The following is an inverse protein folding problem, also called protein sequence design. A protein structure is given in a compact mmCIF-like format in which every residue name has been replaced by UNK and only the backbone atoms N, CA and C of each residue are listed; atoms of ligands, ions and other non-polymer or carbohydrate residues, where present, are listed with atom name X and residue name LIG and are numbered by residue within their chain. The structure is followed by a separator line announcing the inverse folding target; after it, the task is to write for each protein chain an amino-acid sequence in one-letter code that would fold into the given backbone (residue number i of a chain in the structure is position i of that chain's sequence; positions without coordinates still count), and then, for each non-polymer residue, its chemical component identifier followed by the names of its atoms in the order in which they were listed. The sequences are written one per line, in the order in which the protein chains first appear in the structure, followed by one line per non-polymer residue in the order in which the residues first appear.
data_IF_412236210588
#
_entry.id   IF_412236210588
#
_cell.length_a   1.000
_cell.length_b   1.000
_cell.length_c   1.000
_cell.angle_alpha   90.00
_cell.angle_beta   90.00
_cell.angle_gamma   90.00
#
_symmetry.space_group_name_H-M   'P 1'
#
loop_
_entity.id
_entity.type
_entity.pdbx_description
1 polymer ?
#
# COMPACT_ATOMS: atom_id res chain seq x y z
N UNK A 1 13.49 -3.66 -20.34
CA UNK A 1 13.39 -2.51 -19.40
C UNK A 1 12.29 -0.96 -19.78
N UNK A 2 12.38 -0.71 -18.87
CA UNK A 2 11.26 0.59 -19.72
C UNK A 2 12.25 1.68 -19.30
N UNK A 3 12.80 1.93 -20.64
CA UNK A 3 13.66 3.30 -21.09
C UNK A 3 12.86 4.42 -20.74
N UNK A 4 12.24 5.20 -19.87
CA UNK A 4 11.50 6.15 -19.42
C UNK A 4 12.11 7.23 -18.12
N UNK A 5 12.57 8.01 -17.97
CA UNK A 5 12.90 8.76 -17.17
C UNK A 5 12.02 9.88 -16.56
N UNK A 6 11.39 10.34 -15.39
CA UNK A 6 10.68 10.89 -14.86
C UNK A 6 11.24 11.93 -14.09
N UNK A 7 10.61 13.03 -14.11
CA UNK A 7 10.90 14.37 -13.78
C UNK A 7 9.73 15.35 -13.13
N UNK A 8 8.80 14.18 -12.99
CA UNK A 8 7.47 15.37 -12.40
C UNK A 8 6.04 14.02 -12.43
N UNK A 9 5.19 14.61 -11.68
CA UNK A 9 3.87 14.00 -11.13
C UNK A 9 3.21 13.67 -12.14
N UNK A 10 3.32 14.16 -13.42
CA UNK A 10 1.91 13.94 -14.32
C UNK A 10 3.13 12.98 -15.22
N UNK A 11 4.21 13.10 -15.86
CA UNK A 11 5.16 11.74 -15.86
C UNK A 11 5.07 10.65 -15.53
N UNK A 12 4.96 10.70 -14.03
CA UNK A 12 4.88 9.50 -13.20
C UNK A 12 3.30 9.04 -13.36
N UNK A 13 2.43 9.61 -13.29
CA UNK A 13 0.69 9.39 -13.66
C UNK A 13 1.06 8.40 -15.16
N UNK A 14 1.98 9.17 -16.10
CA UNK A 14 1.66 8.85 -17.53
C UNK A 14 2.24 6.85 -17.70
N UNK A 15 3.45 7.08 -16.74
CA UNK A 15 4.22 5.94 -16.85
C UNK A 15 3.31 4.90 -16.32
N UNK A 16 2.40 5.10 -14.96
CA UNK A 16 1.88 3.80 -14.30
C UNK A 16 0.60 4.07 -15.41
N UNK A 17 -0.36 4.47 -15.69
CA UNK A 17 -0.97 3.92 -16.75
C UNK A 17 -0.45 3.29 -18.02
N UNK A 18 0.72 3.72 -18.72
CA UNK A 18 1.11 3.21 -19.91
C UNK A 18 1.68 1.76 -18.96
N UNK A 19 2.29 1.37 -18.11
CA UNK A 19 2.63 0.11 -17.31
C UNK A 19 1.37 -0.75 -16.81
N UNK A 20 1.06 -0.07 -16.34
CA UNK A 20 -0.59 -0.90 -15.70
C UNK A 20 0.08 -1.21 -14.11
N UNK A 21 1.23 -1.63 -13.99
CA UNK A 21 1.70 -1.93 -13.01
C UNK A 21 3.07 -1.00 -12.97
N UNK A 22 3.77 -0.56 -11.45
CA UNK A 22 4.59 0.24 -11.11
C UNK A 22 4.88 0.06 -9.80
N UNK A 23 6.24 -0.19 -9.44
CA UNK A 23 6.56 -0.30 -7.84
C UNK A 23 7.34 0.55 -7.67
N UNK A 24 7.23 1.07 -6.13
CA UNK A 24 7.57 2.45 -5.89
C UNK A 24 9.49 1.90 -5.81
N UNK A 25 9.73 1.07 -5.21
CA UNK A 25 11.28 1.12 -5.24
C UNK A 25 11.92 -0.25 -6.01
N UNK A 26 13.19 -0.27 -6.23
CA UNK A 26 13.71 -1.34 -6.99
C UNK A 26 13.09 -3.02 -6.05
N UNK A 27 13.09 -3.71 -7.39
CA UNK A 27 12.29 -5.01 -6.93
C UNK A 27 13.19 -6.27 -7.42
N UNK A 28 12.95 -7.32 -8.13
CA UNK A 28 13.43 -8.54 -8.73
C UNK A 28 13.73 -7.96 -9.97
N UNK A 29 12.81 -7.39 -10.68
CA UNK A 29 12.77 -7.23 -12.05
C UNK A 29 13.95 -5.89 -12.04
N UNK A 30 15.25 -5.99 -12.81
CA UNK A 30 16.04 -4.13 -13.48
C UNK A 30 15.01 -3.16 -14.03
N UNK A 31 15.37 -2.05 -13.76
CA UNK A 31 14.67 -1.31 -14.77
C UNK A 31 13.25 -1.12 -14.47
N UNK A 32 12.55 -2.16 -13.21
CA UNK A 32 11.12 -2.02 -13.39
C UNK A 32 10.77 -0.98 -12.09
N UNK A 33 11.48 -0.08 -11.87
CA UNK A 33 10.59 0.91 -10.34
C UNK A 33 10.96 2.54 -10.82
N UNK A 34 9.48 2.87 -9.67
CA UNK A 34 9.67 4.39 -9.79
C UNK A 34 11.32 4.92 -9.36
N UNK A 35 11.98 4.07 -8.28
CA UNK A 35 13.41 4.66 -8.23
C UNK A 35 14.39 4.27 -9.45
N UNK A 36 14.24 3.43 -10.35
CA UNK A 36 15.25 3.00 -11.25
C UNK A 36 14.73 4.31 -12.74
N UNK A 37 13.69 4.53 -12.21
CA UNK A 37 13.05 5.89 -13.75
C UNK A 37 13.49 7.01 -13.22
N UNK A 38 13.86 7.65 -11.52
CA UNK A 38 13.70 8.81 -11.24
C UNK A 38 15.04 9.42 -11.13
N UNK A 39 15.72 9.99 -11.71
CA UNK A 39 17.35 10.74 -11.62
C UNK A 39 17.56 11.31 -10.29
N UNK A 40 18.48 10.79 -9.82
CA UNK A 40 18.93 10.24 -8.51
C UNK A 40 18.94 12.31 -7.68
N UNK A 41 19.01 13.18 -8.15
CA UNK A 41 18.86 14.53 -8.08
C UNK A 41 17.31 14.69 -7.32
N UNK A 42 16.21 13.87 -8.17
CA UNK A 42 15.14 14.26 -7.22
C UNK A 42 14.47 12.97 -6.73
N UNK A 43 15.36 12.24 -6.08
CA UNK A 43 14.64 11.12 -4.93
C UNK A 43 14.86 11.59 -3.48
N UNK A 44 15.55 12.18 -3.26
CA UNK A 44 16.41 12.64 -1.69
C UNK A 44 16.78 14.58 -1.80
N UNK A 45 16.11 15.17 -3.02
CA UNK A 45 16.82 16.43 -2.43
C UNK A 45 16.14 17.44 -1.87
N UNK A 46 16.50 17.87 -0.65
CA UNK A 46 16.16 19.26 0.06
C UNK A 46 15.55 20.08 -1.09
N UNK A 47 13.90 20.36 -0.63
CA UNK A 47 13.51 21.49 -1.18
C UNK A 47 13.33 21.60 -3.26
N UNK A 48 13.67 20.53 -3.42
CA UNK A 48 12.88 20.02 -5.19
C UNK A 48 11.91 18.69 -5.09
N UNK A 49 10.49 19.30 -5.90
CA UNK A 49 9.38 17.87 -5.64
C UNK A 49 9.99 17.06 -6.32
N UNK A 50 10.43 15.69 -5.41
CA UNK A 50 10.42 14.11 -5.70
C UNK A 50 9.44 13.57 -6.05
N UNK A 51 9.71 12.36 -6.62
CA UNK A 51 8.59 10.81 -6.18
C UNK A 51 7.58 11.05 -4.54
N UNK A 52 8.42 11.25 -4.10
CA UNK A 52 7.83 11.26 -2.52
C UNK A 52 6.74 13.01 -2.50
N UNK A 53 6.68 13.58 -2.97
CA UNK A 53 5.63 15.04 -3.19
C UNK A 53 4.84 14.25 -4.27
N UNK A 54 5.34 13.54 -4.90
CA UNK A 54 4.16 13.80 -6.81
C UNK A 54 3.23 12.82 -6.49
N UNK A 55 3.08 11.63 -5.46
CA UNK A 55 2.50 10.02 -4.66
C UNK A 55 1.28 10.95 -4.79
N UNK A 56 1.27 12.20 -3.74
CA UNK A 56 -0.14 12.86 -3.45
C UNK A 56 -1.04 13.27 -4.66
N UNK A 57 -0.95 14.18 -5.38
CA UNK A 57 -1.13 14.52 -6.38
C UNK A 57 -1.47 13.51 -7.63
N UNK A 58 -0.61 12.33 -7.54
CA UNK A 58 -0.93 10.95 -8.53
C UNK A 58 -2.03 10.49 -8.28
N UNK A 59 -2.24 10.19 -6.72
CA UNK A 59 -3.76 9.29 -6.09
C UNK A 59 -4.83 10.13 -6.07
N UNK A 60 -4.63 11.49 -6.35
CA UNK A 60 -6.17 12.41 -6.38
C UNK A 60 -6.66 12.57 -7.42
N UNK A 61 -5.82 11.95 -8.98
CA UNK A 61 -6.28 12.30 -10.11
C UNK A 61 -6.85 10.80 -10.26
N UNK A 62 -7.32 9.78 -9.53
CA UNK A 62 -7.81 8.76 -9.79
C UNK A 62 -8.00 7.56 -10.59
N UNK A 63 -7.44 7.72 -11.50
CA UNK A 63 -6.39 7.35 -12.63
C UNK A 63 -6.05 5.63 -11.91
N UNK A 64 -4.89 6.06 -11.11
CA UNK A 64 -4.42 4.76 -10.35
C UNK A 64 -4.59 4.94 -8.69
N UNK A 65 -4.57 3.70 -8.45
CA UNK A 65 -4.38 3.03 -7.19
C UNK A 65 -2.83 3.49 -6.57
N UNK A 66 -3.09 3.55 -4.76
CA UNK A 66 -1.41 3.40 -4.43
C UNK A 66 -1.53 2.21 -2.66
N UNK A 67 -0.91 1.74 -2.94
CA UNK A 67 -0.45 0.90 -1.81
C UNK A 67 0.73 -0.27 -1.30
N UNK A 68 0.67 -0.74 -0.70
CA UNK A 68 1.69 -1.98 -0.59
C UNK A 68 1.44 -3.12 -1.36
N UNK A 69 1.15 -3.60 -2.33
CA UNK A 69 1.35 -4.11 -3.60
C UNK A 69 1.99 -5.26 -3.75
N UNK A 70 3.03 -4.73 -3.88
CA UNK A 70 4.20 -5.73 -4.29
C UNK A 70 5.09 -6.54 -3.06
N UNK A 71 4.95 -7.32 -2.98
CA UNK A 71 5.34 -8.37 -1.56
C UNK A 71 5.55 -7.60 -0.43
N UNK A 72 4.56 -6.41 0.29
CA UNK A 72 4.64 -5.67 1.05
C UNK A 72 5.32 -3.92 0.64
N UNK A 73 6.12 -4.26 -0.19
CA UNK A 73 5.99 -2.91 -0.87
C UNK A 73 5.01 -2.09 -1.71
N UNK A 74 5.83 -0.50 -1.36
CA UNK A 74 4.32 0.54 -1.89
C UNK A 74 4.61 0.64 -3.76
N UNK A 75 3.98 0.85 -4.17
CA UNK A 75 3.68 1.18 -5.72
C UNK A 75 2.55 1.46 -5.72
N UNK A 76 2.38 1.75 -7.69
CA UNK A 76 1.05 2.41 -7.67
C UNK A 76 0.31 0.77 -9.15
N UNK A 77 -0.42 0.89 -9.31
CA UNK A 77 -1.64 0.16 -9.83
C UNK A 77 -2.59 1.19 -10.87
N UNK A 78 -2.59 0.99 -12.13
CA UNK A 78 -3.20 1.60 -12.99
C UNK A 78 -4.93 1.24 -12.66
N UNK A 79 -6.11 1.92 -12.97
CA UNK A 79 -7.09 1.42 -13.12
C UNK A 79 -7.71 0.94 -13.46
N UNK A 80 -7.01 0.44 -14.96
CA UNK A 80 -7.44 -0.33 -16.22
C UNK A 80 -7.00 -1.44 -16.09
N UNK A 81 -5.76 -2.14 -14.68
CA UNK A 81 -5.57 -3.22 -14.42
C UNK A 81 -6.04 -3.50 -12.91
N UNK A 82 -6.36 -2.30 -12.11
CA UNK A 82 -6.59 -2.69 -10.64
C UNK A 82 -7.97 -4.00 -10.28
N UNK A 83 -9.18 -3.60 -11.20
CA UNK A 83 -10.14 -4.70 -10.91
C UNK A 83 -9.85 -6.12 -11.36
N UNK A 84 -8.94 -6.47 -12.14
CA UNK A 84 -8.39 -7.68 -12.04
C UNK A 84 -7.48 -8.20 -11.54
N UNK A 85 -6.48 -7.35 -11.07
CA UNK A 85 -5.53 -7.64 -9.99
C UNK A 85 -6.43 -7.59 -8.76
N UNK A 86 -7.50 -6.79 -8.44
CA UNK A 86 -7.80 -7.74 -7.22
C UNK A 86 -8.86 -8.56 -6.92
N UNK A 87 -9.80 -8.69 -8.60
CA UNK A 87 -10.48 -10.30 -8.57
C UNK A 87 -9.37 -11.42 -7.95
N UNK A 88 -8.37 -11.47 -9.09
CA UNK A 88 -7.30 -12.45 -8.35
C UNK A 88 -6.50 -12.28 -7.21
N UNK A 89 -5.52 -11.03 -6.61
CA UNK A 89 -5.61 -11.06 -4.93
C UNK A 89 -6.27 -11.74 -3.81
N UNK A 90 -7.96 -11.29 -3.94
CA UNK A 90 -8.93 -11.50 -3.37
C UNK A 90 -8.90 -12.94 -3.42
N UNK A 91 -8.76 -13.65 -4.33
CA UNK A 91 -9.50 -15.09 -4.56
C UNK A 91 -8.01 -15.98 -3.48
N UNK A 92 -6.98 -15.68 -3.61
CA UNK A 92 -6.24 -16.00 -2.51
C UNK A 92 -5.94 -15.77 -1.11
N UNK A 93 -6.82 -14.81 -0.49
CA UNK A 93 -6.64 -13.75 0.34
C UNK A 93 -8.07 -14.46 1.67
N UNK A 94 -7.96 -15.11 2.58
CA UNK A 94 -9.27 -15.59 3.49
C UNK A 94 -8.98 -15.08 4.76
N UNK A 95 -9.83 -14.46 5.06
CA UNK A 95 -10.23 -14.24 6.73
C UNK A 95 -9.97 -15.14 7.92
N UNK A 96 -10.44 -16.64 7.02
CA UNK A 96 -10.33 -17.49 8.16
C UNK A 96 -9.26 -18.40 7.89
N UNK A 97 -7.95 -17.73 7.24
CA UNK A 97 -6.65 -17.87 7.23
C UNK A 97 -5.85 -17.61 8.06
N UNK A 98 -6.31 -16.29 8.32
CA UNK A 98 -5.41 -15.71 8.86
C UNK A 98 -5.25 -15.90 10.27
N UNK A 99 -3.92 -15.45 11.22
CA UNK A 99 -4.01 -15.79 12.65
C UNK A 99 -4.45 -14.70 13.91
N UNK A 100 -5.45 -15.82 14.48
CA UNK A 100 -6.31 -15.46 15.88
C UNK A 100 -5.42 -14.67 16.40
N UNK A 101 -5.67 -13.41 16.94
CA UNK A 101 -5.23 -13.00 18.19
C UNK A 101 -4.96 -13.99 19.61
N UNK A 102 -4.49 -13.01 20.92
CA UNK A 102 -5.14 -13.98 21.92
C UNK A 102 -6.13 -14.30 22.95
N UNK A 103 -7.16 -13.60 22.00
CA UNK A 103 -8.25 -13.31 22.32
C UNK A 103 -9.72 -14.05 21.58
N UNK A 104 -8.79 -14.76 20.40
CA UNK A 104 -9.72 -15.44 19.44
C UNK A 104 -10.06 -14.49 18.67
N UNK A 105 -9.77 -12.84 18.30
CA UNK A 105 -10.31 -12.38 17.24
C UNK A 105 -9.31 -12.19 16.05
N UNK A 106 -10.00 -11.89 14.53
CA UNK A 106 -9.29 -11.51 13.55
C UNK A 106 -9.21 -10.22 13.42
N UNK A 107 -7.61 -9.80 13.33
CA UNK A 107 -7.12 -8.44 13.58
C UNK A 107 -7.78 -7.77 12.39
N UNK A 108 -6.90 -8.77 11.21
CA UNK A 108 -7.27 -8.23 9.50
C UNK A 108 -8.93 -7.41 9.56
N UNK A 109 -9.67 -8.71 9.76
CA UNK A 109 -11.09 -8.06 9.83
C UNK A 109 -11.83 -7.48 10.74
N UNK A 110 -11.40 -7.15 12.55
CA UNK A 110 -11.54 -5.59 12.71
C UNK A 110 -11.10 -4.94 11.81
N UNK A 111 -9.66 -4.68 11.53
CA UNK A 111 -9.49 -3.45 11.14
C UNK A 111 -9.90 -3.02 9.71
N UNK A 112 -10.60 -4.17 8.61
CA UNK A 112 -11.19 -4.19 7.59
C UNK A 112 -12.54 -3.21 7.83
N UNK A 113 -13.43 -4.20 8.81
CA UNK A 113 -14.61 -3.37 9.13
C UNK A 113 -14.61 -1.99 9.38
N UNK A 114 -14.01 -1.61 10.33
CA UNK A 114 -13.45 -0.64 10.73
C UNK A 114 -13.48 0.69 10.01
N UNK A 115 -12.26 0.19 8.63
CA UNK A 115 -12.14 1.08 7.44
C UNK A 115 -13.41 1.38 6.92
N UNK A 116 -14.66 0.24 6.65
CA UNK A 116 -15.79 0.16 6.32
C UNK A 116 -16.36 0.94 6.15
N UNK A 117 -16.98 0.78 7.83
CA UNK A 117 -17.72 1.25 9.04
C UNK A 117 -17.75 3.07 8.79
N UNK A 118 -16.32 3.29 8.48
CA UNK A 118 -16.08 4.93 8.59
C UNK A 118 -15.77 5.79 7.52
N UNK A 119 -15.86 4.50 6.07
CA UNK A 119 -15.26 4.98 5.02
C UNK A 119 -13.76 5.59 4.34
N UNK A 120 -13.23 6.44 5.26
CA UNK A 120 -11.77 7.09 4.54
C UNK A 120 -11.27 7.08 6.60
N UNK A 121 -10.09 6.97 6.61
CA UNK A 121 -9.53 6.96 8.24
C UNK A 121 -8.05 7.05 8.26
N UNK A 122 -7.58 7.89 8.85
CA UNK A 122 -6.01 8.10 8.93
C UNK A 122 -5.48 7.11 9.75
N UNK A 123 -4.28 6.71 9.41
CA UNK A 123 -3.26 5.66 10.47
C UNK A 123 -3.40 5.76 11.56
N UNK A 124 -3.46 7.13 12.58
CA UNK A 124 -3.51 7.33 13.99
C UNK A 124 -4.58 6.89 14.53
N UNK A 125 -6.19 6.84 13.60
CA UNK A 125 -7.62 6.60 13.81
C UNK A 125 -7.71 5.31 13.47
N UNK A 126 -7.59 4.79 13.04
CA UNK A 126 -7.12 3.31 12.96
C UNK A 126 -6.42 2.26 13.82
N UNK A 127 -5.60 2.99 14.42
CA UNK A 127 -4.63 2.82 15.44
C UNK A 127 -5.10 2.89 16.71
N UNK A 128 -6.02 4.05 17.25
CA UNK A 128 -6.62 3.59 18.09
C UNK A 128 -8.12 3.27 17.96
N UNK A 129 -8.86 3.33 16.97
CA UNK A 129 -10.54 2.83 16.99
C UNK A 129 -9.58 1.04 17.28
N UNK A 130 -9.13 0.57 16.76
CA UNK A 130 -8.29 -1.17 16.73
C UNK A 130 -7.59 -1.43 17.99
N UNK A 131 -7.11 -0.67 18.90
CA UNK A 131 -6.44 -0.84 20.06
C UNK A 131 -5.56 -1.06 19.74
N UNK A 132 -4.36 -0.77 18.70
CA UNK A 132 -2.77 -1.01 18.62
C UNK A 132 -2.18 0.11 19.53
N UNK A 133 -2.50 1.45 20.21
CA UNK A 133 -2.40 1.83 21.02
C UNK A 133 -1.29 0.98 22.37
N UNK A 134 -0.34 1.05 22.21
CA UNK A 134 0.50 0.36 23.87
C UNK A 134 0.28 1.92 25.02
N UNK A 135 -0.76 1.60 25.77
CA UNK A 135 -0.72 2.23 26.86
C UNK A 135 0.88 2.98 27.27
N UNK A 136 0.89 4.40 26.90
CA UNK A 136 1.75 5.24 27.51
C UNK A 136 2.22 4.59 28.92
N UNK A 137 2.86 3.59 29.15
CA UNK A 137 3.30 3.44 30.65
C UNK A 137 3.74 4.71 30.97
N UNK A 138 3.58 5.48 31.83
CA UNK A 138 4.25 6.60 32.50
C UNK A 138 4.85 5.75 33.82
N UNK A 139 6.23 5.69 33.39
CA UNK A 139 7.49 5.05 34.03
C UNK A 139 7.90 5.95 35.37
N UNK A 140 6.97 6.43 36.33
CA UNK A 140 7.19 7.42 37.24
C UNK A 140 8.30 6.85 37.85
N UNK A 141 9.13 5.52 37.85
CA UNK A 141 10.11 5.01 38.27
C UNK A 141 11.10 4.49 37.47
N UNK A 142 12.31 4.92 37.55
CA UNK A 142 13.36 3.78 36.97
C UNK A 142 13.31 2.37 36.94
N UNK A 143 13.21 2.28 38.23
CA UNK A 143 12.67 0.48 38.89
C UNK A 143 11.99 -0.15 38.01
N UNK A 144 10.89 0.27 37.53
CA UNK A 144 9.98 -0.72 37.27
C UNK A 144 10.37 -0.97 35.89
N UNK A 145 11.20 -0.37 34.55
CA UNK A 145 11.85 -0.61 33.73
C UNK A 145 12.22 -1.86 33.66
N UNK A 146 12.77 -2.18 34.96
CA UNK A 146 13.44 -3.57 34.74
C UNK A 146 12.62 -4.91 34.92
N UNK A 147 11.55 -4.81 35.92
CA UNK A 147 10.48 -5.56 36.05
C UNK A 147 9.64 -6.05 35.24
N UNK A 148 9.18 -4.80 34.27
CA UNK A 148 7.91 -4.85 33.01
C UNK A 148 8.56 -5.82 31.85
N UNK A 149 10.26 -6.29 31.88
CA UNK A 149 10.20 -7.25 30.62
C UNK A 149 10.39 -8.72 31.00
N UNK A 150 9.35 -9.15 32.18
CA UNK A 150 9.52 -10.54 31.90
C UNK A 150 7.69 -10.88 32.06
N UNK A 151 7.64 -11.63 30.73
CA UNK A 151 6.92 -12.58 30.53
C UNK A 151 6.47 -12.72 28.95
N UNK A 152 7.07 -13.56 28.54
CA UNK A 152 7.09 -13.98 27.22
C UNK A 152 5.60 -14.15 26.61
N UNK A 153 5.29 -13.24 26.46
CA UNK A 153 3.93 -12.54 25.17
C UNK A 153 4.68 -13.26 23.94
N UNK A 154 3.42 -13.92 23.63
CA UNK A 154 3.28 -14.04 22.60
C UNK A 154 3.60 -12.56 21.17
N UNK A 155 4.70 -12.19 20.38
CA UNK A 155 4.62 -10.79 19.94
C UNK A 155 3.06 -11.16 19.21
N UNK A 156 2.13 -9.81 20.06
CA UNK A 156 1.22 -9.58 19.27
C UNK A 156 1.55 -8.76 17.94
N UNK A 157 0.64 -9.25 16.76
CA UNK A 157 0.66 -8.69 15.36
C UNK A 157 0.96 -7.15 15.38
N UNK A 158 1.75 -6.50 14.62
CA UNK A 158 1.86 -4.68 14.49
C UNK A 158 0.46 -4.64 13.99
N UNK A 159 -0.16 -3.32 13.80
CA UNK A 159 -0.72 -2.65 13.17
C UNK A 159 0.07 -2.53 11.56
N UNK A 160 0.87 -2.45 11.25
CA UNK A 160 1.98 -2.52 10.12
C UNK A 160 1.62 -3.44 9.56
N UNK A 161 1.87 -4.93 10.24
CA UNK A 161 1.88 -6.01 9.26
C UNK A 161 0.36 -6.45 8.89
N UNK A 162 -0.60 -6.11 9.44
CA UNK A 162 -2.20 -6.29 9.80
C UNK A 162 -2.62 -5.73 8.51
N UNK A 163 -2.18 -4.14 8.84
CA UNK A 163 -2.58 -3.07 7.37
C UNK A 163 -1.88 -3.53 6.00
N UNK A 164 -0.75 -4.22 6.07
CA UNK A 164 -0.01 -4.61 5.05
C UNK A 164 -0.70 -5.56 4.76
N UNK A 165 -0.76 -6.45 4.78
CA UNK A 165 -1.57 -8.03 4.62
C UNK A 165 -3.13 -7.29 3.88
N UNK A 166 -3.47 -6.30 4.53
CA UNK A 166 -4.53 -5.81 3.82
C UNK A 166 -4.60 -5.58 2.61
N UNK A 167 -3.72 -4.62 2.28
CA UNK A 167 -3.40 -3.83 1.15
C UNK A 167 -2.83 -4.80 0.19
N UNK A 168 -1.50 -5.86 0.77
CA UNK A 168 -1.30 -6.87 -0.57
C UNK A 168 -2.87 -7.84 -0.61
N UNK A 169 -4.08 -7.33 -0.29
CA UNK A 169 -5.06 -8.53 -0.66
C UNK A 169 -6.01 -7.25 -1.23
N UNK A 170 -5.68 -6.20 -1.53
CA UNK A 170 -6.24 -5.33 -2.20
C UNK A 170 -7.50 -4.90 -1.63
N UNK A 171 -7.83 -4.66 -0.52
CA UNK A 171 -9.28 -4.42 0.34
C UNK A 171 -8.49 -2.90 1.08
N UNK A 172 -7.87 -2.85 1.38
CA UNK A 172 -7.60 -1.81 1.84
C UNK A 172 -6.38 -0.61 0.43
N UNK A 173 -7.01 0.39 0.54
CA UNK A 173 -5.80 1.03 -0.78
C UNK A 173 -5.67 2.54 0.33
N UNK A 174 -4.56 3.89 0.08
CA UNK A 174 -4.18 4.64 0.33
C UNK A 174 -4.95 5.67 -0.44
N UNK A 175 -5.87 6.55 0.10
CA UNK A 175 -6.77 7.59 -0.90
C UNK A 175 -6.10 8.84 -0.97
N UNK A 176 -5.11 9.52 0.10
CA UNK A 176 -4.55 10.47 0.13
C UNK A 176 -3.03 10.34 1.71
N UNK A 177 -2.83 11.77 1.35
CA UNK A 177 -1.78 12.02 2.68
C UNK A 177 -1.75 13.22 2.87
N UNK A 178 -2.23 13.02 4.45
CA UNK A 178 -2.54 14.26 5.07
C UNK A 178 -1.08 14.95 5.63
N UNK A 179 -0.58 16.23 5.61
CA UNK A 179 0.17 16.79 6.10
C UNK A 179 -0.42 17.26 7.47
N UNK A 180 0.72 17.75 8.65
CA UNK A 180 0.47 18.64 9.86
C UNK A 180 0.84 19.98 9.38
N UNK A 181 0.02 20.80 9.50
CA UNK A 181 0.16 22.06 9.42
C UNK A 181 1.11 23.36 10.34
N UNK A 182 1.82 23.63 10.40
CA UNK A 182 2.76 24.66 11.60
C UNK A 182 2.03 25.66 12.11
N UNK A 183 2.25 26.11 12.50
CA UNK A 183 1.77 27.73 13.52
C UNK A 183 1.36 28.78 12.07
N UNK A 184 1.76 28.65 10.26
CA UNK A 184 1.58 29.87 9.62
C UNK A 184 1.20 28.81 8.73
N UNK A 185 0.38 27.89 8.50
CA UNK A 185 -0.30 26.78 7.93
C UNK A 185 0.51 26.12 6.41
N UNK A 186 1.89 26.14 6.76
CA UNK A 186 2.84 25.28 5.83
C UNK A 186 2.84 23.35 6.59
N UNK A 187 2.83 22.86 5.19
CA UNK A 187 2.95 21.62 5.60
C UNK A 187 4.03 21.11 6.23
N UNK A 188 4.09 20.19 7.67
CA UNK A 188 5.37 20.10 8.01
C UNK A 188 5.10 18.53 8.02
N UNK A 189 6.30 17.74 8.47
CA UNK A 189 6.78 16.29 8.97
C UNK A 189 5.99 15.60 7.93
N UNK A 190 6.34 14.54 7.69
CA UNK A 190 6.23 13.00 7.07
C UNK A 190 4.43 12.67 6.76
N UNK A 191 3.94 12.84 5.87
CA UNK A 191 2.53 12.72 5.30
C UNK A 191 1.90 11.59 5.73
N UNK A 192 0.67 11.65 6.69
CA UNK A 192 -0.38 10.56 7.40
C UNK A 192 -0.99 10.07 6.26
N UNK A 193 -0.64 8.64 6.04
CA UNK A 193 -1.53 7.73 5.16
C UNK A 193 -3.01 8.05 5.84
N UNK A 194 -3.83 8.48 5.06
CA UNK A 194 -5.41 7.99 4.83
C UNK A 194 -5.59 6.48 4.32
N UNK A 195 -6.35 6.03 4.71
CA UNK A 195 -6.90 4.61 4.51
C UNK A 195 -8.31 4.50 4.19
N UNK A 196 -8.50 3.88 2.95
CA UNK A 196 -10.19 3.36 2.68
C UNK A 196 -10.37 2.30 2.01
N UNK A 197 -11.53 1.83 1.34
CA UNK A 197 -11.62 0.57 0.83
C UNK A 197 -11.72 1.17 -1.04
N UNK A 198 -10.96 0.34 -1.48
CA UNK A 198 -11.19 0.31 -3.27
C UNK A 198 -13.03 0.74 -3.45
N UNK A 199 -14.21 0.04 -3.09
CA UNK A 199 -15.03 0.28 -3.37
C UNK A 199 -15.50 1.83 -2.94
N UNK A 200 -15.25 1.79 -1.33
CA UNK A 200 -15.59 3.48 -1.36
C UNK A 200 -15.01 4.63 -2.13
N UNK A 201 -13.68 4.53 -2.28
CA UNK A 201 -13.10 5.53 -2.98
C UNK A 201 -13.57 5.55 -4.65
N UNK A 202 -13.85 4.44 -4.75
CA UNK A 202 -13.75 4.45 -6.95
C UNK A 202 -14.97 4.15 -7.24
N UNK A 203 -16.41 4.00 -6.29
CA UNK A 203 -17.49 3.31 -6.56
C UNK A 203 -17.76 2.38 -7.53
N UNK A 204 -18.28 2.61 -8.14
CA UNK A 204 -18.73 0.97 -9.66
C UNK A 204 -17.26 1.41 -10.53
N UNK A 205 -16.71 2.00 -10.43
CA UNK A 205 -15.23 2.26 -11.29
C UNK A 205 -14.20 0.72 -11.03
N UNK A 206 -14.47 -0.02 -10.11
CA UNK A 206 -13.72 -0.74 -9.31
C UNK A 206 -14.75 -2.64 -9.55
N UNK A 207 -15.77 -2.11 -10.42
CA UNK A 207 -16.86 -3.60 -10.87
C UNK A 207 -15.62 -5.15 -11.06
N UNK A 208 -15.88 -5.54 -10.07
CA UNK A 208 -14.95 -6.72 -10.30
C UNK A 208 -14.83 -7.57 -11.93
N UNK A 209 -14.52 -7.88 -12.22
CA UNK A 209 -14.85 -8.40 -13.97
C UNK A 209 -15.64 -9.87 -13.83
N UNK A 210 -16.50 -9.61 -15.53
CA UNK A 210 -16.98 -11.23 -15.59
C UNK A 210 -16.05 -12.05 -16.03
N UNK A 211 -15.31 -12.55 -14.82
CA UNK A 211 -13.97 -13.27 -14.96
C UNK A 211 -13.57 -14.07 -13.83
N UNK A 212 -13.14 -15.30 -14.31
CA UNK A 212 -12.35 -15.83 -13.33
C UNK A 212 -11.07 -15.82 -12.15
N UNK A 213 -10.94 -15.64 -11.44
CA UNK A 213 -9.59 -14.96 -11.02
C UNK A 213 -8.43 -15.74 -11.61
N UNK A 214 -8.46 -17.05 -12.47
CA UNK A 214 -7.51 -17.45 -12.72
C UNK A 214 -7.30 -16.93 -14.65
N UNK A 215 -8.32 -15.97 -14.98
CA UNK A 215 -8.44 -15.52 -16.56
C UNK A 215 -8.18 -14.20 -16.04
N UNK A 216 -8.28 -13.33 -15.00
CA UNK A 216 -7.47 -11.65 -14.87
C UNK A 216 -6.38 -12.50 -14.50
N UNK A 217 -5.24 -13.39 -13.94
CA UNK A 217 -3.87 -13.99 -14.24
C UNK A 217 -3.61 -13.95 -15.10
N UNK A 218 -4.00 -14.53 -16.03
CA UNK A 218 -3.73 -14.76 -17.24
C UNK A 218 -3.59 -13.58 -18.10
N UNK A 219 -4.16 -12.48 -18.02
CA UNK A 219 -4.50 -11.45 -18.46
C UNK A 219 -3.65 -10.21 -18.40
N UNK A 220 -3.37 -10.39 -16.53
CA UNK A 220 -2.11 -9.08 -16.30
C UNK A 220 -0.24 -9.85 -16.66
N UNK A 221 -0.11 -11.36 -16.15
CA UNK A 221 0.65 -11.95 -16.93
C UNK A 221 1.11 -11.95 -17.89
N UNK A 222 -0.29 -11.74 -19.16
CA UNK A 222 0.39 -11.56 -20.80
C UNK A 222 0.48 -9.55 -20.90
N UNK A 223 0.42 -9.17 -20.45
CA UNK A 223 0.65 -8.06 -20.23
C UNK A 223 2.06 -7.48 -19.83
N UNK A 224 2.00 -7.93 -18.49
CA UNK A 224 3.76 -7.95 -17.98
C UNK A 224 4.75 -8.75 -19.01
N UNK A 225 4.55 -10.01 -19.44
CA UNK A 225 5.21 -10.68 -20.34
C UNK A 225 5.51 -8.96 -21.87
N UNK A 226 4.60 -8.66 -22.07
CA UNK A 226 5.20 -8.05 -23.20
C UNK A 226 5.38 -6.46 -22.78
N UNK A 227 5.25 -5.91 -21.38
CA UNK A 227 6.02 -5.02 -21.24
C UNK A 227 7.26 -5.10 -20.51
N UNK A 228 7.51 -6.20 -19.96
CA UNK A 228 9.02 -7.27 -19.10
C UNK A 228 9.57 -8.21 -20.25
N UNK A 229 9.96 -8.20 -21.10
CA UNK A 229 10.13 -9.68 -21.96
C UNK A 229 11.33 -10.21 -21.69
N UNK A 230 12.17 -9.40 -20.65
CA UNK A 230 13.72 -9.89 -20.12
C UNK A 230 13.45 -10.46 -18.48
N UNK A 231 12.32 -10.67 -18.22
CA UNK A 231 11.62 -10.93 -16.84
C UNK A 231 11.08 -12.64 -17.00
N UNK A 232 11.69 -13.59 -15.85
CA UNK A 232 11.54 -14.77 -16.32
C UNK A 232 10.12 -14.83 -15.19
N UNK A 233 9.35 -15.75 -16.01
CA UNK A 233 7.74 -16.20 -15.38
C UNK A 233 7.24 -16.47 -13.82
N UNK A 234 8.64 -16.98 -13.58
CA UNK A 234 8.52 -17.13 -11.46
C UNK A 234 9.03 -15.67 -11.23
N UNK A 235 9.47 -14.97 -12.12
CA UNK A 235 9.25 -13.32 -11.14
C UNK A 235 8.43 -12.20 -11.22
N UNK A 236 7.49 -12.95 -12.61
CA UNK A 236 6.16 -12.14 -12.66
C UNK A 236 5.39 -12.98 -11.54
N UNK A 237 5.52 -14.15 -11.76
CA UNK A 237 4.24 -14.39 -10.59
C UNK A 237 4.55 -14.31 -9.36
N UNK A 238 6.32 -14.04 -9.01
CA UNK A 238 6.24 -13.69 -7.22
C UNK A 238 5.93 -11.94 -7.47
N UNK A 239 6.01 -11.16 -8.79
CA UNK A 239 5.18 -10.17 -8.67
C UNK A 239 3.67 -9.69 -8.29
N UNK A 240 3.34 -10.57 -9.02
CA UNK A 240 1.28 -10.12 -8.93
C UNK A 240 1.28 -10.92 -7.68
N UNK A 241 1.96 -12.26 -7.07
CA UNK A 241 1.46 -12.89 -5.76
C UNK A 241 0.92 -13.90 -6.22
#
# INVERSE_FOLDING_TARGET
MIQSTIHNADELEQLVVRCGFLPFFRNSISGFSIEECTPPGLWFEDGVDGPWEWKGPVIRNWTCTYGKFFCGKAGFVSMEWFPDFANYRRSKFSFDCTPLDKNGRNREKTVYDTVVGHESLLSKEIKSLCGFRKPKTICTNPMERLFTKTKGSIPEESFETVLTRLQMATLIVVADFEYQLDRHGQPYGWGIARYTTPEALFGDGIALPDRTPEESKARILCHLRQILPSATEERLLKFIG
#
